data_IF_431563726072
#
_entry.id   IF_431563726072
#
_cell.length_a   1.000
_cell.length_b   1.000
_cell.length_c   1.000
_cell.angle_alpha   90.00
_cell.angle_beta   90.00
_cell.angle_gamma   90.00
#
_symmetry.space_group_name_H-M   'P 1'
#
loop_
_entity.id
_entity.type
_entity.pdbx_description
1 polymer ?
#
# COMPACT_ATOMS: atom_id res chain seq x y z
N UNK A 1 27.58 -0.28 -12.82
CA UNK A 1 26.22 -0.63 -12.02
C UNK A 1 25.01 -0.23 -13.13
N UNK A 2 24.27 -1.07 -13.43
CA UNK A 2 23.38 -1.32 -14.40
C UNK A 2 22.17 -0.60 -14.01
N UNK A 3 21.30 0.68 -14.70
CA UNK A 3 20.41 1.53 -14.89
C UNK A 3 19.11 0.29 -14.88
N UNK A 4 18.47 -0.15 -14.10
CA UNK A 4 16.78 -0.84 -14.12
C UNK A 4 15.98 -0.18 -14.35
N UNK A 5 15.58 -0.58 -15.53
CA UNK A 5 14.07 0.34 -16.49
C UNK A 5 13.18 -1.02 -15.95
N UNK A 6 11.98 -0.61 -15.52
CA UNK A 6 10.56 -1.41 -15.11
C UNK A 6 9.75 -0.92 -15.47
N UNK A 7 9.11 -1.88 -16.63
CA UNK A 7 7.57 -0.98 -16.82
C UNK A 7 6.53 -1.69 -15.94
N UNK A 8 5.45 -1.32 -15.60
CA UNK A 8 3.98 -1.46 -15.11
C UNK A 8 2.75 -1.38 -16.04
N UNK A 9 2.06 -2.28 -16.57
CA UNK A 9 1.25 -2.03 -17.55
C UNK A 9 -0.04 -2.77 -16.87
N UNK A 10 -1.39 -1.82 -16.96
CA UNK A 10 -2.63 -2.55 -16.57
C UNK A 10 -4.04 -1.87 -17.54
N UNK A 11 -4.73 -2.54 -17.93
CA UNK A 11 -5.22 -2.89 -19.28
C UNK A 11 -6.69 -2.72 -18.66
N UNK A 12 -7.73 -2.27 -18.57
CA UNK A 12 -9.43 -2.25 -18.09
C UNK A 12 -10.22 -1.36 -18.71
N UNK A 13 -11.67 -2.47 -19.22
CA UNK A 13 -12.35 -1.62 -20.01
C UNK A 13 -13.64 -0.89 -18.87
N UNK A 14 -13.62 0.47 -19.28
CA UNK A 14 -14.43 1.39 -18.30
C UNK A 14 -15.61 1.50 -19.19
N UNK A 15 -17.03 2.39 -18.57
CA UNK A 15 -17.75 2.36 -19.02
C UNK A 15 -18.16 3.89 -19.17
N UNK A 16 -17.95 4.62 -20.38
CA UNK A 16 -17.83 6.25 -20.60
C UNK A 16 -19.00 6.51 -21.66
N UNK A 17 -20.29 7.11 -20.19
CA UNK A 17 -21.65 7.40 -20.92
C UNK A 17 -22.52 5.76 -21.35
N UNK A 18 -22.48 5.45 -22.63
CA UNK A 18 -23.23 4.25 -22.98
C UNK A 18 -22.03 3.35 -23.69
N UNK A 19 -20.57 3.78 -23.86
CA UNK A 19 -20.07 3.08 -24.25
C UNK A 19 -19.21 2.50 -23.58
N UNK A 20 -18.12 1.49 -23.99
CA UNK A 20 -17.35 0.85 -23.50
C UNK A 20 -16.05 1.12 -24.13
N UNK A 21 -15.15 1.87 -22.99
CA UNK A 21 -13.54 2.37 -23.67
C UNK A 21 -12.76 1.35 -22.86
N UNK A 22 -11.52 0.86 -23.73
CA UNK A 22 -10.41 -0.14 -23.22
C UNK A 22 -9.19 1.02 -22.72
N UNK A 23 -9.58 1.93 -21.29
CA UNK A 23 -8.26 2.17 -20.95
C UNK A 23 -6.48 1.39 -21.12
N UNK A 24 -5.58 2.07 -21.49
CA UNK A 24 -4.61 1.05 -20.75
C UNK A 24 -3.45 2.17 -19.98
N UNK A 25 -3.11 1.96 -18.69
CA UNK A 25 -1.86 2.76 -18.52
C UNK A 25 -0.79 1.82 -18.10
N UNK A 26 0.16 2.69 -18.40
CA UNK A 26 1.86 2.28 -18.30
C UNK A 26 2.61 3.17 -17.28
N UNK A 27 3.16 2.26 -16.43
CA UNK A 27 4.11 3.25 -15.59
C UNK A 27 5.41 2.80 -16.07
N UNK A 28 6.25 3.46 -16.36
CA UNK A 28 7.73 3.39 -16.84
C UNK A 28 8.32 4.41 -15.53
N UNK A 29 9.62 2.78 -14.59
CA UNK A 29 10.06 3.35 -13.92
C UNK A 29 11.91 3.10 -14.59
N UNK A 30 12.55 4.40 -14.20
CA UNK A 30 13.79 4.35 -14.49
C UNK A 30 14.90 4.37 -12.85
N UNK A 31 14.92 3.37 -12.57
CA UNK A 31 15.57 3.35 -11.45
C UNK A 31 17.54 3.97 -11.65
N UNK A 32 17.55 4.89 -11.35
CA UNK A 32 19.41 5.69 -11.53
C UNK A 32 19.51 4.88 -9.61
N UNK A 33 20.79 5.61 -9.94
CA UNK A 33 22.11 5.20 -8.49
C UNK A 33 21.63 6.00 -7.47
N UNK A 34 20.91 7.31 -7.88
CA UNK A 34 20.97 8.47 -6.76
C UNK A 34 19.39 9.23 -7.35
N UNK A 35 18.39 8.80 -8.40
CA UNK A 35 17.53 9.11 -8.23
C UNK A 35 16.30 8.09 -8.70
N UNK A 36 15.34 7.95 -8.37
CA UNK A 36 13.99 7.02 -9.29
C UNK A 36 13.45 8.56 -10.26
N UNK A 37 13.14 7.92 -11.23
CA UNK A 37 12.06 8.43 -12.32
C UNK A 37 11.44 8.17 -12.49
N UNK A 38 9.86 8.61 -12.52
CA UNK A 38 8.72 8.18 -12.90
C UNK A 38 7.98 8.49 -14.46
N UNK A 39 7.71 7.70 -15.33
CA UNK A 39 6.52 8.21 -16.53
C UNK A 39 5.68 7.19 -16.54
N UNK A 40 4.24 8.45 -16.75
CA UNK A 40 2.87 7.91 -16.29
C UNK A 40 2.20 7.84 -17.84
N UNK A 41 1.94 6.70 -18.40
CA UNK A 41 1.00 6.96 -20.11
C UNK A 41 0.06 6.54 -19.65
N UNK A 42 -1.06 7.27 -20.32
CA UNK A 42 -2.48 6.60 -20.52
C UNK A 42 -2.95 6.68 -22.08
N UNK A 43 -3.02 5.16 -22.54
CA UNK A 43 -3.49 5.07 -23.99
C UNK A 43 -2.64 5.94 -25.00
N UNK A 44 -1.24 5.23 -24.34
CA UNK A 44 0.58 5.75 -25.20
C UNK A 44 0.44 7.03 -24.89
N UNK A 45 -0.36 8.48 -24.39
CA UNK A 45 -0.18 9.62 -24.13
C UNK A 45 0.64 9.75 -22.53
N UNK A 46 1.73 10.53 -22.63
CA UNK A 46 2.37 10.44 -21.46
C UNK A 46 1.57 12.00 -20.43
N UNK A 47 1.56 11.66 -19.35
CA UNK A 47 0.96 12.65 -18.47
C UNK A 47 1.86 13.54 -17.73
N UNK A 48 2.25 14.91 -18.50
CA UNK A 48 3.53 15.53 -18.15
C UNK A 48 3.70 16.46 -16.83
N UNK A 49 2.76 15.94 -16.43
CA UNK A 49 2.87 16.67 -15.14
C UNK A 49 2.23 15.54 -13.76
N UNK A 50 2.95 14.65 -13.72
CA UNK A 50 3.28 13.59 -12.37
C UNK A 50 3.78 14.35 -11.10
N UNK A 51 3.00 14.14 -9.40
CA UNK A 51 3.64 14.21 -8.61
C UNK A 51 4.10 13.12 -8.07
N UNK A 52 3.97 12.25 -8.66
CA UNK A 52 4.82 10.56 -8.28
C UNK A 52 5.76 11.14 -7.72
N UNK A 53 6.40 10.62 -6.49
CA UNK A 53 7.79 10.62 -5.48
C UNK A 53 7.96 9.23 -5.21
N UNK A 54 9.52 8.93 -4.81
CA UNK A 54 9.27 7.78 -4.21
C UNK A 54 9.37 7.77 -2.88
N UNK A 55 8.25 6.96 -2.24
CA UNK A 55 7.81 7.22 -0.71
C UNK A 55 7.82 5.66 -0.11
N UNK A 56 8.26 5.35 0.79
CA UNK A 56 8.62 3.79 0.94
C UNK A 56 7.62 3.81 2.04
N UNK A 57 7.03 4.94 2.91
CA UNK A 57 5.93 4.98 3.95
C UNK A 57 4.77 5.34 3.15
N UNK A 58 4.33 5.65 1.91
CA UNK A 58 2.78 5.84 1.33
C UNK A 58 2.28 4.67 1.63
N UNK A 59 1.00 4.51 1.52
CA UNK A 59 0.44 6.02 2.34
C UNK A 59 0.11 6.23 3.65
N UNK A 60 0.97 5.70 4.25
CA UNK A 60 0.85 5.48 5.83
C UNK A 60 0.92 7.05 6.47
N UNK A 61 2.18 7.96 5.96
CA UNK A 61 2.72 8.85 6.03
C UNK A 61 2.94 10.19 5.27
N UNK A 62 3.08 9.85 4.19
CA UNK A 62 2.85 11.11 3.18
C UNK A 62 2.22 10.75 1.88
N UNK A 63 1.96 11.89 0.88
CA UNK A 63 1.28 11.50 -0.27
C UNK A 63 2.44 10.92 -1.35
N UNK A 64 3.61 11.63 -1.13
CA UNK A 64 4.65 11.35 -2.44
C UNK A 64 4.49 9.80 -3.08
N UNK A 65 4.13 8.91 -2.58
CA UNK A 65 3.92 7.45 -3.49
C UNK A 65 3.07 7.44 -4.11
N UNK A 66 1.95 8.36 -4.15
CA UNK A 66 0.22 8.27 -4.82
C UNK A 66 0.51 9.06 -5.69
N UNK A 67 -0.52 8.74 -6.81
CA UNK A 67 -0.82 9.77 -7.89
C UNK A 67 -2.27 9.61 -8.36
N UNK A 68 -3.10 10.81 -8.32
CA UNK A 68 -4.36 10.58 -8.64
C UNK A 68 -4.48 11.52 -9.56
N UNK A 69 -5.90 11.33 -10.93
CA UNK A 69 -6.27 12.25 -11.18
C UNK A 69 -7.44 11.37 -11.76
N UNK A 70 -8.43 12.31 -12.96
CA UNK A 70 -9.71 12.21 -13.08
C UNK A 70 -9.69 11.75 -14.54
N UNK A 71 -10.44 11.34 -15.61
CA UNK A 71 -10.75 11.49 -16.49
C UNK A 71 -11.85 10.25 -17.10
N UNK A 72 -12.11 11.10 -18.03
CA UNK A 72 -13.96 10.49 -18.42
C UNK A 72 -14.76 10.12 -17.22
N UNK A 73 -14.84 10.66 -16.15
CA UNK A 73 -15.59 10.74 -15.23
C UNK A 73 -15.09 9.61 -14.11
N UNK A 74 -14.29 8.69 -14.47
CA UNK A 74 -13.52 8.06 -13.85
C UNK A 74 -12.39 8.58 -12.97
N UNK A 75 -12.22 7.95 -11.49
CA UNK A 75 -10.96 8.26 -10.68
C UNK A 75 -9.69 7.31 -10.85
N UNK A 76 -8.34 7.70 -11.27
CA UNK A 76 -7.69 6.78 -11.50
C UNK A 76 -6.75 7.23 -10.02
N UNK A 77 -6.35 6.25 -9.46
CA UNK A 77 -4.99 6.24 -8.73
C UNK A 77 -3.40 5.31 -8.71
N UNK A 78 -2.86 6.21 -8.78
CA UNK A 78 -1.70 5.09 -8.92
C UNK A 78 -0.73 5.17 -7.54
N UNK A 79 -0.49 4.31 -6.86
CA UNK A 79 -0.15 4.43 -5.46
C UNK A 79 1.02 3.12 -5.56
N UNK A 80 2.21 3.59 -5.00
CA UNK A 80 3.61 2.53 -4.51
C UNK A 80 2.70 1.84 -3.37
N UNK A 81 3.50 0.33 -4.18
CA UNK A 81 2.49 -0.97 -2.54
C UNK A 81 4.17 -1.06 -2.55
N UNK A 82 4.55 -0.63 -0.88
CA UNK A 82 6.00 -1.56 -0.39
C UNK A 82 5.03 -2.31 0.16
N UNK A 83 5.93 -3.24 1.20
CA UNK A 83 5.78 -4.75 2.01
C UNK A 83 3.98 -5.29 1.35
N UNK A 84 3.69 -5.61 -0.18
CA UNK A 84 2.91 -6.64 -0.52
C UNK A 84 3.69 -8.19 -0.17
N UNK A 85 3.20 -8.82 1.11
CA UNK A 85 3.68 -10.16 1.17
C UNK A 85 3.74 -11.36 -0.37
N UNK A 86 2.58 -10.73 -1.49
CA UNK A 86 2.62 -11.47 -2.46
C UNK A 86 3.66 -11.29 -3.43
N UNK A 87 3.99 -9.93 -3.32
CA UNK A 87 5.35 -9.41 -4.50
C UNK A 87 6.64 -9.10 -3.72
N UNK A 88 7.03 -10.11 -3.28
CA UNK A 88 8.43 -9.81 -2.43
C UNK A 88 9.60 -8.18 -2.99
N UNK A 89 8.88 -7.75 -3.92
CA UNK A 89 10.03 -6.36 -4.29
C UNK A 89 8.95 -5.19 -3.79
N UNK A 90 8.09 -5.25 -3.55
CA UNK A 90 7.01 -4.40 -3.71
C UNK A 90 6.69 -3.82 -5.06
N UNK A 91 5.80 -3.12 -5.59
CA UNK A 91 5.03 -2.49 -6.60
C UNK A 91 3.98 -1.60 -6.95
N UNK A 92 3.78 -1.18 -7.69
CA UNK A 92 2.79 -0.03 -7.67
C UNK A 92 1.75 -0.76 -7.94
N UNK A 93 0.02 -0.05 -7.88
CA UNK A 93 -1.03 -0.43 -7.92
C UNK A 93 -1.93 0.49 -8.40
N UNK A 94 -2.39 0.24 -9.54
CA UNK A 94 -3.20 1.07 -9.97
C UNK A 94 -4.82 1.20 -9.73
N UNK A 95 -5.47 1.69 -9.07
CA UNK A 95 -6.83 1.86 -8.37
C UNK A 95 -7.86 2.80 -9.53
N UNK A 96 -8.85 2.17 -9.84
CA UNK A 96 -9.84 2.79 -10.70
C UNK A 96 -10.91 2.99 -9.84
N UNK A 97 -11.73 4.14 -9.64
CA UNK A 97 -12.83 4.14 -9.05
C UNK A 97 -13.02 3.60 -7.41
N UNK A 98 -11.83 3.34 -6.99
CA UNK A 98 -11.40 3.05 -5.59
C UNK A 98 -11.20 1.40 -5.33
N UNK A 99 -11.23 1.10 -6.24
CA UNK A 99 -11.11 -0.93 -7.27
C UNK A 99 -10.06 -0.93 -7.62
N UNK A 100 -8.98 -1.82 -7.31
CA UNK A 100 -7.59 -2.11 -7.82
C UNK A 100 -8.08 -2.92 -8.53
N UNK A 101 -7.23 -2.59 -9.86
CA UNK A 101 -7.52 -3.22 -11.18
C UNK A 101 -6.66 -5.01 -11.12
N UNK A 102 -5.83 -5.08 -10.40
CA UNK A 102 -4.94 -6.49 -10.26
C UNK A 102 -6.05 -7.05 -9.69
N UNK A 103 -6.71 -6.95 -8.40
CA UNK A 103 -7.65 -7.77 -7.26
C UNK A 103 -8.45 -7.87 -7.39
N UNK A 104 -9.92 -6.65 -7.84
CA UNK A 104 -10.82 -6.16 -7.87
C UNK A 104 -11.56 -5.80 -6.38
N UNK A 105 -10.42 -5.30 -6.09
CA UNK A 105 -10.82 -5.19 -4.01
C UNK A 105 -10.80 -3.74 -4.32
N UNK A 106 -11.63 -3.14 -3.23
CA UNK A 106 -11.83 -2.19 -2.75
C UNK A 106 -10.73 -1.46 -2.00
N UNK A 107 -9.74 -0.47 -2.33
CA UNK A 107 -8.83 0.55 -1.31
C UNK A 107 -9.03 0.39 0.23
N UNK A 108 -10.22 0.45 0.34
CA UNK A 108 -10.42 0.40 1.92
C UNK A 108 -10.22 -0.99 2.77
N UNK A 109 -11.09 -2.00 1.95
CA UNK A 109 -10.77 -3.24 2.19
C UNK A 109 -9.30 -4.08 2.25
N UNK A 110 -8.54 -3.55 0.99
CA UNK A 110 -7.06 -3.34 0.69
C UNK A 110 -6.27 -3.06 1.64
N UNK A 111 -6.46 -1.51 2.34
CA UNK A 111 -5.68 -1.40 3.47
C UNK A 111 -5.94 -2.26 4.83
N UNK A 112 -6.75 -2.32 5.36
CA UNK A 112 -7.84 -3.11 6.42
C UNK A 112 -7.07 -4.12 6.76
N UNK A 113 -7.14 -5.29 5.47
CA UNK A 113 -6.47 -6.48 5.59
C UNK A 113 -4.95 -6.34 5.75
N UNK A 114 -3.88 -5.43 4.88
CA UNK A 114 -2.63 -5.24 5.41
C UNK A 114 -2.25 -4.87 6.77
N UNK A 115 -3.81 -4.20 7.77
CA UNK A 115 -3.52 -3.42 8.87
C UNK A 115 -3.39 -4.76 9.88
N UNK A 116 -4.65 -5.66 9.51
CA UNK A 116 -4.31 -6.83 10.10
C UNK A 116 -3.09 -7.66 10.07
N UNK A 117 -2.60 -7.54 8.68
CA UNK A 117 -1.53 -8.69 8.62
C UNK A 117 -0.16 -8.27 9.23
N UNK A 118 0.09 -6.71 9.88
CA UNK A 118 1.06 -6.18 10.61
C UNK A 118 0.39 -6.45 12.18
N UNK A 119 -0.78 -6.58 12.20
CA UNK A 119 -1.25 -6.84 13.52
C UNK A 119 -0.70 -8.08 14.09
N UNK A 120 -0.94 -9.22 13.41
CA UNK A 120 -0.82 -10.47 13.12
C UNK A 120 0.78 -10.76 13.32
N UNK A 121 1.66 -10.05 12.59
CA UNK A 121 3.28 -10.39 12.71
C UNK A 121 3.46 -9.71 13.87
N UNK A 122 2.69 -8.09 14.12
CA UNK A 122 3.31 -7.96 15.69
C UNK A 122 2.94 -8.87 16.96
N UNK A 123 1.63 -9.57 16.92
CA UNK A 123 1.47 -10.84 17.84
C UNK A 123 2.55 -11.41 18.08
N UNK A 124 2.95 -12.12 16.98
CA UNK A 124 3.79 -13.13 16.54
C UNK A 124 5.10 -13.00 17.15
N UNK A 125 5.71 -11.64 16.84
CA UNK A 125 6.79 -11.33 18.03
C UNK A 125 6.39 -10.74 19.07
N UNK A 126 5.60 -10.66 19.73
CA UNK A 126 5.38 -10.19 21.23
C UNK A 126 4.85 -10.85 21.56
N UNK A 127 4.26 -12.68 21.22
CA UNK A 127 4.61 -13.75 22.20
C UNK A 127 5.98 -14.60 21.98
N UNK A 128 6.71 -14.74 20.95
CA UNK A 128 8.08 -14.81 20.58
C UNK A 128 8.96 -13.77 21.79
N UNK A 129 8.63 -12.92 21.99
CA UNK A 129 9.67 -12.03 23.10
C UNK A 129 9.19 -12.14 24.58
N UNK A 130 7.85 -12.66 24.95
CA UNK A 130 7.74 -13.14 25.98
C UNK A 130 7.84 -14.02 26.53
N UNK A 131 8.00 -15.12 25.65
CA UNK A 131 8.61 -16.76 25.39
C UNK A 131 10.27 -16.50 25.74
N UNK A 132 10.59 -15.40 25.18
CA UNK A 132 12.41 -15.32 25.38
C UNK A 132 12.44 -14.93 26.89
N UNK A 133 11.90 -14.14 27.03
CA UNK A 133 11.96 -13.25 28.58
C UNK A 133 11.84 -14.07 29.27
N UNK A 134 10.53 -14.85 29.23
CA UNK A 134 10.09 -16.12 30.53
C UNK A 134 11.13 -16.99 30.86
N UNK A 135 11.91 -17.47 29.47
CA UNK A 135 12.84 -18.50 29.28
C UNK A 135 14.20 -17.67 29.76
N UNK A 136 15.28 -16.84 29.52
CA UNK A 136 16.22 -16.12 30.21
C UNK A 136 15.53 -16.23 31.97
N UNK A 137 14.43 -15.73 32.06
CA UNK A 137 14.24 -15.20 33.11
C UNK A 137 14.57 -16.34 34.78
N UNK A 138 13.53 -17.56 33.91
CA UNK A 138 13.49 -19.26 34.61
C UNK A 138 14.45 -20.08 34.54
N UNK A 139 14.69 -20.17 33.68
CA UNK A 139 15.55 -21.55 32.42
C UNK A 139 16.62 -21.51 32.27
N UNK A 140 17.20 -20.13 32.50
CA UNK A 140 18.39 -19.90 31.78
C UNK A 140 20.09 -19.45 33.17
N UNK A 141 20.68 -20.06 33.53
CA UNK A 141 21.67 -19.77 34.30
C UNK A 141 22.31 -17.90 34.22
N UNK A 142 22.54 -17.08 35.62
CA UNK A 142 22.64 -15.80 35.70
C UNK A 142 23.43 -15.10 34.57
N UNK A 143 24.68 -15.99 34.04
CA UNK A 143 25.58 -15.66 32.99
C UNK A 143 25.15 -15.71 31.75
N UNK A 144 23.91 -16.15 31.52
CA UNK A 144 22.93 -15.50 30.17
C UNK A 144 22.12 -15.02 30.44
N UNK A 145 21.72 -14.52 31.22
CA UNK A 145 20.72 -13.41 31.51
C UNK A 145 20.62 -12.28 30.73
N UNK A 146 21.71 -11.64 29.86
CA UNK A 146 21.72 -10.89 28.69
C UNK A 146 21.05 -11.05 27.92
N UNK A 147 20.26 -12.45 27.69
CA UNK A 147 19.42 -12.92 26.82
C UNK A 147 17.95 -12.20 27.10
N UNK A 148 17.42 -11.36 28.59
CA UNK A 148 16.24 -10.81 28.94
C UNK A 148 16.35 -9.61 28.06
N UNK A 149 17.32 -8.57 27.44
CA UNK A 149 17.37 -7.92 26.66
C UNK A 149 16.43 -7.68 25.13
N UNK A 150 17.39 -8.84 24.79
CA UNK A 150 16.34 -9.36 23.24
C UNK A 150 15.12 -9.88 23.35
N UNK A 151 14.40 -10.49 24.90
CA UNK A 151 13.47 -10.67 25.05
C UNK A 151 12.41 -9.52 25.30
N UNK A 152 12.50 -8.57 26.10
CA UNK A 152 11.94 -7.35 26.05
C UNK A 152 12.27 -6.30 24.84
N UNK A 153 13.32 -6.78 23.82
CA UNK A 153 13.41 -5.62 22.47
C UNK A 153 12.29 -6.11 21.28
N UNK A 154 12.45 -7.32 21.49
CA UNK A 154 11.10 -8.11 20.82
C UNK A 154 9.72 -8.05 21.16
N UNK A 155 9.78 -7.70 22.75
CA UNK A 155 8.40 -7.77 23.62
C UNK A 155 7.51 -6.28 22.99
N UNK A 156 8.61 -5.21 22.85
CA UNK A 156 8.30 -3.84 22.22
C UNK A 156 8.29 -3.67 21.28
N UNK A 157 8.95 -4.35 20.08
CA UNK A 157 8.82 -4.49 18.82
C UNK A 157 7.32 -4.77 18.24
N UNK A 158 7.11 -5.85 18.61
CA UNK A 158 5.43 -6.50 19.05
C UNK A 158 4.60 -5.54 19.08
N UNK A 159 4.77 -4.79 20.23
CA UNK A 159 3.69 -3.73 20.67
C UNK A 159 3.39 -2.67 19.31
N UNK A 160 4.83 -2.18 18.60
CA UNK A 160 4.79 -1.06 18.75
C UNK A 160 4.23 -1.58 16.83
N UNK A 161 4.58 -2.35 16.12
CA UNK A 161 4.00 -3.41 15.04
C UNK A 161 2.39 -3.29 14.89
N UNK A 162 1.99 -4.00 15.85
CA UNK A 162 0.20 -4.59 16.41
C UNK A 162 -0.39 -2.50 16.40
N UNK A 163 0.33 -1.97 17.48
CA UNK A 163 -0.30 -0.01 16.91
C UNK A 163 -0.01 0.50 16.04
N UNK A 164 0.81 -0.09 15.04
CA UNK A 164 1.35 0.91 13.32
C UNK A 164 0.03 -0.22 13.20
N UNK A 165 -0.03 -1.51 12.98
CA UNK A 165 -1.02 -1.92 12.14
C UNK A 165 -2.68 -1.84 12.59
N UNK A 166 -2.81 -1.28 13.48
CA UNK A 166 -4.11 -0.56 13.85
C UNK A 166 -4.37 0.55 13.43
N UNK A 167 -3.98 1.38 13.18
CA UNK A 167 -3.72 3.02 12.28
C UNK A 167 -4.54 2.51 11.11
N UNK A 168 -4.47 1.77 10.19
CA UNK A 168 -4.79 1.64 8.73
C UNK A 168 -6.07 0.92 9.28
N UNK A 169 -6.17 -0.20 10.33
CA UNK A 169 -7.71 -1.09 10.39
C UNK A 169 -8.39 0.11 10.74
N UNK A 170 -8.10 1.02 11.73
CA UNK A 170 -9.08 1.86 12.23
C UNK A 170 -9.82 2.85 11.29
N UNK A 171 -8.36 3.35 10.70
CA UNK A 171 -9.02 4.41 9.50
C UNK A 171 -9.33 4.36 8.35
N UNK A 172 -9.51 2.58 7.81
CA UNK A 172 -10.25 2.29 6.89
C UNK A 172 -11.18 1.55 7.31
N UNK A 173 -11.68 1.30 8.21
CA UNK A 173 -12.82 0.40 9.22
C UNK A 173 -14.06 1.47 8.53
N UNK A 174 -14.32 2.45 8.33
CA UNK A 174 -15.90 3.39 7.22
C UNK A 174 -14.94 3.51 6.14
N UNK A 175 -15.63 2.76 4.82
CA UNK A 175 -15.64 3.34 3.38
C UNK A 175 -15.53 4.77 2.94
N UNK A 176 -15.39 5.83 3.53
CA UNK A 176 -15.46 7.03 3.56
C UNK A 176 -14.95 7.39 1.88
N UNK A 177 -13.70 7.01 2.17
CA UNK A 177 -13.30 6.91 -0.12
C UNK A 177 -13.84 6.41 -0.96
N UNK A 178 -15.09 5.21 -0.45
CA UNK A 178 -15.64 4.44 -1.60
C UNK A 178 -17.14 5.66 -1.61
N UNK A 179 -17.63 6.74 -0.45
CA UNK A 179 -18.32 7.40 -0.39
C UNK A 179 -18.61 8.79 -1.25
N UNK A 180 -17.16 9.57 -1.26
CA UNK A 180 -17.00 10.69 -1.84
C UNK A 180 -17.23 10.30 -3.56
N UNK A 181 -16.77 9.07 -4.17
CA UNK A 181 -16.33 8.73 -5.65
C UNK A 181 -17.55 8.69 -5.51
N UNK A 182 -19.04 7.28 -4.74
CA UNK A 182 -20.08 7.20 -5.01
C UNK A 182 -20.90 8.45 -5.79
N UNK A 183 -20.50 9.39 -4.46
CA UNK A 183 -21.63 10.35 -4.41
C UNK A 183 -21.22 11.18 -5.77
N UNK A 184 -20.02 11.54 -6.60
CA UNK A 184 -20.01 12.09 -7.75
C UNK A 184 -21.07 11.41 -8.94
N UNK A 185 -21.63 10.13 -9.04
CA UNK A 185 -21.77 9.24 -9.92
C UNK A 185 -23.63 9.54 -9.89
N UNK A 186 -23.56 9.56 -9.00
CA UNK A 186 -24.98 9.74 -8.11
C UNK A 186 -26.03 11.39 -8.61
N UNK A 187 -24.93 12.26 -8.30
CA UNK A 187 -25.58 13.57 -8.39
C UNK A 187 -26.06 13.92 -9.49
N UNK A 188 -25.10 13.31 -10.91
CA UNK A 188 -25.40 13.76 -12.22
C UNK A 188 -26.13 13.64 -13.17
N UNK A 189 -27.09 12.17 -12.31
CA UNK A 189 -28.55 11.67 -13.48
C UNK A 189 -29.72 12.34 -12.49
N UNK A 190 -30.20 13.21 -12.15
CA UNK A 190 -31.55 13.65 -11.67
C UNK A 190 -31.40 14.83 -12.69
N UNK A 191 -32.33 14.51 -13.81
CA UNK A 191 -33.28 14.91 -14.59
C UNK A 191 -34.30 15.77 -13.99
#
# INVERSE_FOLDING_TARGET
>A
MGCRKSTCTWAQNLKVGAEYRQYTVQLVRQIGCFCEEYRIYVNGQEIEQHGLKYNPCAPLCCAGGEFEWEQDGHSFMLMFNSLSWTNFSGGFRLFIDGIDVNTGREFSAFWRRRGWQIVFVGLVILLIGIALSLAFHFAFPSRLKYGIAFGYAFTFTGLFDILWGLIPVIKYRNSKYDRSVAVKYTSSNAV
#
